data_IF_974089093334
#
_entry.id   IF_974089093334
#
_cell.length_a   1.000
_cell.length_b   1.000
_cell.length_c   1.000
_cell.angle_alpha   90.00
_cell.angle_beta   90.00
_cell.angle_gamma   90.00
#
_symmetry.space_group_name_H-M   'P 1'
#
loop_
_entity.id
_entity.type
_entity.pdbx_description
1 polymer ?
#
# COMPACT_ATOMS: atom_id res chain seq x y z
N UNK A 1 4.96 -9.44 -7.83
CA UNK A 1 5.79 -7.99 -7.20
C UNK A 1 5.44 -7.76 -6.04
N UNK A 2 6.15 -7.42 -4.89
CA UNK A 2 5.81 -7.67 -3.67
C UNK A 2 6.46 -5.79 -2.69
N UNK A 3 5.85 -5.53 -1.83
CA UNK A 3 5.76 -4.14 -1.78
C UNK A 3 6.80 -4.46 0.26
N UNK A 4 7.86 -4.02 0.41
CA UNK A 4 8.51 -4.28 2.09
C UNK A 4 7.43 -3.60 2.76
N UNK A 5 7.44 -3.51 3.75
CA UNK A 5 6.56 -2.27 4.44
C UNK A 5 7.82 -1.71 5.47
N UNK A 6 7.47 -1.00 6.12
CA UNK A 6 8.23 0.01 7.43
C UNK A 6 7.05 -0.07 8.39
N UNK A 7 7.50 1.09 8.89
CA UNK A 7 7.06 1.23 10.49
C UNK A 7 5.70 1.33 9.55
N UNK A 8 4.82 2.63 9.26
CA UNK A 8 2.84 2.68 9.30
C UNK A 8 2.96 3.00 7.35
N UNK A 9 2.23 2.20 6.82
CA UNK A 9 1.93 1.88 4.98
C UNK A 9 0.98 2.46 4.82
N UNK A 10 0.77 3.38 4.17
CA UNK A 10 -0.63 3.57 3.27
C UNK A 10 -0.54 2.55 2.35
N UNK A 11 -0.97 1.35 1.47
CA UNK A 11 -1.08 0.81 0.29
C UNK A 11 -2.30 1.21 -0.63
N UNK A 12 -2.10 1.39 -1.64
CA UNK A 12 -2.92 1.92 -2.71
C UNK A 12 -2.85 1.04 -4.12
N UNK A 13 -3.85 0.37 -4.26
CA UNK A 13 -3.41 -0.24 -5.85
C UNK A 13 -3.38 0.71 -6.76
N UNK A 14 -2.47 0.45 -7.84
CA UNK A 14 -2.17 1.38 -8.97
C UNK A 14 -3.44 2.04 -9.74
N UNK A 15 -4.25 0.82 -9.63
CA UNK A 15 -5.23 0.61 -10.50
C UNK A 15 -6.57 1.51 -10.06
N UNK A 16 -6.67 1.47 -8.69
CA UNK A 16 -7.36 2.69 -7.86
C UNK A 16 -7.11 4.00 -8.43
N UNK A 17 -5.65 4.65 -8.15
CA UNK A 17 -4.89 5.51 -8.55
C UNK A 17 -5.71 6.32 -9.95
N UNK A 18 -5.21 4.85 -10.58
CA UNK A 18 -5.93 5.59 -12.31
C UNK A 18 -7.28 5.75 -12.37
N UNK A 19 -8.00 5.08 -11.65
CA UNK A 19 -9.41 5.18 -11.54
C UNK A 19 -9.95 6.30 -11.15
N UNK A 20 -9.56 6.92 -9.53
CA UNK A 20 -9.93 7.78 -8.71
C UNK A 20 -9.50 9.37 -9.40
N UNK A 21 -8.27 9.18 -9.87
CA UNK A 21 -7.79 10.49 -10.67
C UNK A 21 -7.13 10.95 -11.52
N UNK A 22 -7.12 9.52 -12.83
CA UNK A 22 -7.32 10.00 -13.85
C UNK A 22 -5.83 9.00 -15.06
N UNK A 23 -6.22 8.47 -15.73
CA UNK A 23 -5.41 7.76 -16.37
C UNK A 23 -3.80 8.92 -16.80
N UNK A 24 -2.75 8.35 -16.43
CA UNK A 24 -1.52 8.65 -16.60
C UNK A 24 -1.41 9.36 -15.55
N UNK A 25 -1.69 9.80 -13.98
CA UNK A 25 -1.90 10.24 -13.23
C UNK A 25 -0.47 9.59 -12.46
N UNK A 26 -0.82 8.71 -12.16
CA UNK A 26 0.18 7.49 -11.34
C UNK A 26 1.34 7.64 -12.09
N UNK A 27 1.64 7.88 -13.42
CA UNK A 27 3.25 7.91 -14.00
C UNK A 27 3.52 9.22 -13.90
N UNK A 28 3.13 9.99 -13.71
CA UNK A 28 3.64 11.85 -13.63
C UNK A 28 3.42 12.41 -11.82
N UNK A 29 3.14 11.67 -11.28
CA UNK A 29 2.97 11.82 -9.57
C UNK A 29 3.47 10.87 -8.84
N UNK A 30 2.92 9.29 -8.91
CA UNK A 30 3.85 8.59 -8.05
C UNK A 30 4.47 7.25 -8.15
N UNK A 31 5.23 7.40 -9.75
CA UNK A 31 5.87 6.76 -10.25
C UNK A 31 7.42 6.50 -9.72
N UNK A 32 7.63 7.65 -9.48
CA UNK A 32 8.56 8.08 -8.59
C UNK A 32 9.04 7.12 -7.55
N UNK A 33 9.88 6.44 -7.07
CA UNK A 33 10.72 5.78 -5.88
C UNK A 33 11.37 6.88 -5.04
N UNK A 34 11.19 7.15 -3.53
CA UNK A 34 11.48 8.03 -2.98
C UNK A 34 11.56 7.17 -1.57
N UNK A 35 12.48 7.74 -0.76
CA UNK A 35 12.55 7.45 0.17
C UNK A 35 11.72 7.22 1.59
N UNK A 36 10.29 7.70 1.31
CA UNK A 36 9.18 7.22 1.45
C UNK A 36 7.89 6.74 0.91
N UNK A 37 8.31 6.96 -0.24
CA UNK A 37 7.06 6.45 -1.47
C UNK A 37 7.78 4.95 -1.89
N UNK A 38 7.22 4.44 -2.59
CA UNK A 38 7.77 3.30 -3.60
C UNK A 38 6.80 2.67 -4.66
N UNK A 39 6.43 1.78 -5.18
CA UNK A 39 5.89 1.08 -5.69
C UNK A 39 6.61 -0.29 -6.52
N UNK A 40 5.42 -1.48 -6.60
CA UNK A 40 5.90 -2.51 -7.16
C UNK A 40 5.03 -2.76 -9.11
N UNK A 41 4.52 -1.65 -9.20
CA UNK A 41 3.79 -1.67 -10.44
C UNK A 41 2.31 -1.83 -10.38
N UNK A 42 1.84 -2.67 -9.34
CA UNK A 42 0.34 -3.05 -8.70
C UNK A 42 -0.19 -2.23 -7.91
N UNK A 43 0.98 -2.07 -6.79
CA UNK A 43 0.85 -1.31 -5.44
C UNK A 43 1.76 -0.42 -5.02
N UNK A 44 1.23 0.99 -4.88
CA UNK A 44 1.99 2.25 -4.31
C UNK A 44 1.89 1.67 -2.76
N UNK A 45 2.86 2.36 -2.10
CA UNK A 45 3.03 2.29 -0.91
C UNK A 45 3.44 4.07 -0.76
N UNK A 46 2.87 4.70 0.31
CA UNK A 46 3.12 5.94 1.17
C UNK A 46 3.37 5.57 2.39
N UNK A 47 4.50 5.51 3.62
CA UNK A 47 4.94 5.02 4.26
C UNK A 47 4.91 6.93 5.57
N UNK A 48 4.19 6.58 6.96
CA UNK A 48 4.85 7.86 7.91
C UNK A 48 4.96 6.91 9.36
N UNK A 49 5.83 7.72 9.99
CA UNK A 49 5.97 7.62 10.96
C UNK A 49 5.57 7.67 12.19
N UNK A 50 4.30 8.44 12.11
CA UNK A 50 3.39 9.20 13.32
C UNK A 50 1.85 9.28 12.72
N UNK A 51 1.26 8.95 13.84
CA UNK A 51 -0.45 8.99 13.50
C UNK A 51 -1.06 10.39 12.81
N UNK A 52 -0.62 11.10 13.36
CA UNK A 52 -0.28 12.65 12.72
C UNK A 52 -0.46 12.58 11.11
N UNK A 53 0.60 11.95 10.29
CA UNK A 53 1.16 11.74 9.43
C UNK A 53 -0.10 11.01 8.71
N UNK A 54 -0.50 10.03 9.47
CA UNK A 54 -1.30 8.84 9.08
C UNK A 54 -2.55 9.35 8.65
N UNK A 55 -3.11 9.91 9.29
CA UNK A 55 -4.44 11.04 9.08
C UNK A 55 -5.08 11.97 8.26
N UNK A 56 -3.17 12.69 8.22
CA UNK A 56 -3.61 13.78 7.20
C UNK A 56 -3.42 12.96 5.52
N UNK A 57 -2.74 11.72 5.60
CA UNK A 57 -2.24 10.79 4.00
C UNK A 57 -4.13 10.66 4.06
N UNK A 58 -4.65 9.64 5.21
CA UNK A 58 -6.18 9.22 4.68
C UNK A 58 -6.73 10.32 3.92
N UNK A 59 -7.03 11.33 4.95
CA UNK A 59 -7.77 12.55 4.66
C UNK A 59 -7.23 13.12 3.15
N UNK A 60 -6.00 13.19 2.56
CA UNK A 60 -5.69 13.42 1.27
C UNK A 60 -6.11 12.54 -0.01
N UNK A 61 -6.07 10.80 0.19
CA UNK A 61 -6.41 9.90 -0.50
C UNK A 61 -8.36 10.27 -0.41
N UNK A 62 -8.91 10.64 0.52
CA UNK A 62 -10.20 10.46 1.15
C UNK A 62 -10.84 11.85 -0.59
N UNK A 63 -10.29 12.71 0.02
CA UNK A 63 -10.48 14.34 -1.14
C UNK A 63 -10.16 13.98 -2.20
N UNK A 64 -9.22 12.98 -2.60
CA UNK A 64 -8.98 12.33 -4.06
C UNK A 64 -9.67 11.23 -4.72
N UNK A 65 -11.26 11.09 -3.57
CA UNK A 65 -12.01 10.52 -4.12
C UNK A 65 -12.13 8.86 -3.93
N UNK A 66 -11.23 8.67 -3.12
CA UNK A 66 -10.91 6.92 -2.52
C UNK A 66 -11.94 6.75 -1.20
N UNK A 67 -12.72 5.31 -1.50
CA UNK A 67 -13.48 5.00 -0.14
C UNK A 67 -11.97 4.53 0.93
N UNK A 68 -12.07 4.93 1.79
CA UNK A 68 -11.06 4.43 2.91
C UNK A 68 -11.67 3.55 3.90
N UNK A 69 -12.89 2.87 4.17
CA UNK A 69 -13.00 2.26 5.07
C UNK A 69 -14.98 1.80 4.86
N UNK A 70 -15.51 0.50 4.60
CA UNK A 70 -16.87 -0.16 4.64
C UNK A 70 -17.32 -0.91 5.74
N UNK A 71 -18.53 -0.95 6.11
CA UNK A 71 -18.73 -1.92 7.11
C UNK A 71 -19.13 -3.27 6.26
N UNK A 72 -18.94 -3.95 6.45
CA UNK A 72 -19.03 -5.64 6.37
C UNK A 72 -19.33 -6.82 7.07
N UNK A 73 -20.76 -6.94 7.75
CA UNK A 73 -21.30 -7.87 8.75
C UNK A 73 -20.42 -7.24 10.35
N UNK A 74 -20.59 -6.06 10.32
CA UNK A 74 -20.29 -4.83 11.45
C UNK A 74 -18.78 -4.96 11.46
N UNK A 75 -18.06 -5.55 10.89
CA UNK A 75 -16.53 -4.66 10.98
C UNK A 75 -15.88 -4.17 10.08
N UNK A 76 -15.65 -2.95 10.05
CA UNK A 76 -14.80 -2.52 9.57
C UNK A 76 -13.70 -2.91 8.48
N UNK A 77 -13.53 -2.67 7.31
CA UNK A 77 -12.87 -3.34 6.26
C UNK A 77 -12.43 -2.33 5.27
N UNK A 78 -11.35 -2.07 4.90
CA UNK A 78 -10.16 -1.19 3.85
C UNK A 78 -11.07 -1.96 2.67
N UNK A 79 -11.25 -0.74 1.74
CA UNK A 79 -11.66 -0.77 0.72
C UNK A 79 -10.50 -0.95 -0.98
N UNK A 80 -10.74 0.75 -1.02
CA UNK A 80 -9.82 1.27 -1.64
C UNK A 80 -8.04 1.27 -1.55
N UNK A 81 -7.77 1.38 -0.47
CA UNK A 81 -6.55 1.23 0.26
C UNK A 81 -6.56 0.76 1.25
N UNK A 82 -5.57 0.47 2.36
CA UNK A 82 -4.99 -0.63 3.40
C UNK A 82 -4.21 0.11 4.22
N UNK A 83 -4.54 0.43 5.17
CA UNK A 83 -3.27 0.52 6.23
C UNK A 83 -2.74 -0.20 7.17
N UNK A 84 -1.13 -0.95 6.59
CA UNK A 84 -0.66 -2.18 6.70
C UNK A 84 1.10 -1.46 7.79
N UNK A 85 0.81 -1.89 9.21
CA UNK A 85 1.95 -2.02 10.14
C UNK A 85 2.75 -2.94 10.15
N UNK A 86 4.13 -2.56 9.75
CA UNK A 86 5.43 -3.66 10.35
C UNK A 86 5.29 -4.83 11.33
N UNK A 87 5.37 -5.52 11.13
CA UNK A 87 5.43 -7.31 11.74
C UNK A 87 3.65 -7.35 12.30
N UNK A 88 2.46 -6.24 11.82
CA UNK A 88 1.22 -6.61 12.72
C UNK A 88 0.31 -6.55 11.77
N UNK A 89 1.01 -6.13 10.26
CA UNK A 89 -0.15 -6.16 8.73
C UNK A 89 -1.42 -5.51 9.07
N UNK A 90 -2.27 -5.40 8.20
CA UNK A 90 -3.47 -4.78 8.18
C UNK A 90 -4.24 -4.34 9.25
N UNK A 91 -4.34 -2.59 9.55
CA UNK A 91 -5.06 -2.60 10.73
C UNK A 91 -6.82 -2.54 10.92
N UNK A 92 -6.88 -3.00 9.75
CA UNK A 92 -8.54 -3.55 9.69
C UNK A 92 -8.03 -4.50 8.59
N UNK A 93 -9.38 -5.34 8.56
CA UNK A 93 -9.27 -6.55 7.12
C UNK A 93 -9.37 -5.86 5.72
N UNK A 94 -8.36 -6.38 5.42
CA UNK A 94 -8.18 -6.13 3.46
C UNK A 94 -7.84 -7.31 2.68
N UNK A 95 -9.58 -7.59 1.87
CA UNK A 95 -9.44 -8.68 1.44
C UNK A 95 -8.46 -9.03 0.22
N UNK A 96 -7.74 -8.13 -0.49
CA UNK A 96 -7.45 -7.75 -1.89
C UNK A 96 -5.62 -7.23 -1.71
N UNK A 97 -5.57 -7.64 -0.58
CA UNK A 97 -3.71 -8.11 -0.24
C UNK A 97 -3.68 -9.42 0.66
N UNK A 98 -2.48 -10.09 0.20
CA UNK A 98 -1.73 -11.09 1.29
C UNK A 98 -0.31 -10.30 1.88
N UNK A 99 -0.06 -10.49 3.00
CA UNK A 99 0.97 -10.11 4.27
C UNK A 99 1.58 -11.03 4.68
N UNK A 100 2.97 -11.44 4.11
CA UNK A 100 3.96 -12.44 5.00
C UNK A 100 4.44 -11.42 6.26
N UNK A 101 4.75 -11.86 7.52
CA UNK A 101 5.14 -11.11 8.52
C UNK A 101 6.68 -11.65 9.03
N UNK A 102 7.02 -12.44 8.15
CA UNK A 102 8.54 -13.49 8.49
C UNK A 102 9.29 -12.11 6.87
N UNK A 103 8.49 -11.91 6.43
CA UNK A 103 9.59 -11.13 5.03
C UNK A 103 9.10 -9.60 5.19
N UNK A 104 7.91 -9.28 6.22
CA UNK A 104 7.23 -8.07 6.11
C UNK A 104 7.25 -7.31 4.95
N UNK A 105 6.20 -8.25 4.40
CA UNK A 105 6.17 -7.31 2.63
C UNK A 105 4.49 -7.81 3.00
N UNK A 106 3.71 -7.22 1.67
CA UNK A 106 2.71 -7.17 1.13
C UNK A 106 2.63 -7.18 -0.51
N UNK A 107 1.51 -8.12 -0.82
CA UNK A 107 1.31 -8.18 -2.31
C UNK A 107 -0.23 -8.17 -2.78
N UNK A 108 -0.76 -8.24 -3.83
CA UNK A 108 -2.12 -7.89 -4.50
C UNK A 108 -2.10 -9.53 -4.81
N UNK A 109 -3.35 -9.72 -4.01
CA UNK A 109 -3.60 -11.12 -3.45
C UNK A 109 -3.84 -11.82 -4.91
N UNK A 110 -3.55 -13.38 -5.13
CA UNK A 110 -3.86 -13.69 -7.15
C UNK A 110 -2.67 -13.49 -7.62
N UNK A 111 -1.55 -12.89 -6.80
CA UNK A 111 -0.50 -12.36 -7.86
C UNK A 111 0.85 -13.33 -6.80
N UNK A 112 2.03 -13.93 -7.87
CA UNK A 112 3.21 -14.56 -6.70
C UNK A 112 3.59 -13.16 -5.97
N UNK A 113 4.51 -13.25 -4.88
CA UNK A 113 5.07 -12.15 -4.05
C UNK A 113 6.05 -11.86 -5.01
N UNK A 114 6.52 -12.74 -5.93
CA UNK A 114 7.77 -12.24 -6.49
C UNK A 114 9.16 -11.46 -5.21
N UNK A 115 10.06 -10.80 -6.13
CA UNK A 115 10.76 -10.09 -5.34
C UNK A 115 10.15 -8.58 -4.68
N UNK A 116 10.44 -8.30 -3.59
CA UNK A 116 10.10 -7.14 -2.94
C UNK A 116 10.84 -5.58 -3.10
N UNK A 117 10.14 -4.70 -3.72
CA UNK A 117 10.57 -3.46 -3.49
C UNK A 117 10.31 -2.76 -2.41
N UNK A 118 11.67 -1.92 -2.31
CA UNK A 118 11.57 -0.60 -1.12
C UNK A 118 12.40 0.51 -1.26
N UNK A 119 12.62 1.50 -0.56
CA UNK A 119 13.42 2.30 -0.60
C UNK A 119 14.31 2.81 -1.20
N UNK A 120 14.84 2.01 -1.82
CA UNK A 120 15.95 1.90 -2.67
C UNK A 120 16.27 1.29 -4.03
N UNK A 121 14.75 1.32 -4.13
CA UNK A 121 14.64 0.77 -5.39
C UNK A 121 14.79 -0.77 -5.28
N UNK A 122 15.86 -1.03 -4.62
CA UNK A 122 16.58 -2.47 -4.76
C UNK A 122 15.64 -3.81 -4.24
N UNK A 123 15.44 -4.61 -5.21
CA UNK A 123 15.27 -5.85 -5.29
C UNK A 123 15.97 -6.53 -3.68
N UNK A 124 15.05 -6.57 -2.82
CA UNK A 124 15.19 -7.53 -1.75
C UNK A 124 15.47 -8.96 -2.31
N UNK A 125 16.98 -9.63 -2.32
CA UNK A 125 17.49 -11.04 -2.94
C UNK A 125 16.71 -12.16 -2.09
N UNK A 126 15.74 -12.57 -2.22
CA UNK A 126 15.32 -13.75 -1.52
C UNK A 126 16.94 -14.76 -1.25
N UNK A 127 17.16 -14.60 0.10
CA UNK A 127 18.14 -15.68 0.07
C UNK A 127 17.70 -17.00 0.30
N UNK A 128 18.30 -17.96 -0.25
CA UNK A 128 17.71 -19.28 -0.18
C UNK A 128 17.92 -20.25 0.75
#
# INVERSE_FOLDING_TARGET
MAIQLEFCNVIVPVEKIREKLGNGVFESRFSLITDTTWHDGLLFREGCMTHIDLDAMLDEWEKNGLALVAQVKGEKHWVDLCVVNSGHGPSYPCEWIEYDPAKNIVWLKGHAPGVAIGPAGRTLATEN
#
